data_IF_330497088967
#
_entry.id   IF_330497088967
#
_cell.length_a   1.000
_cell.length_b   1.000
_cell.length_c   1.000
_cell.angle_alpha   90.00
_cell.angle_beta   90.00
_cell.angle_gamma   90.00
#
_symmetry.space_group_name_H-M   'P 1'
#
loop_
_entity.id
_entity.type
_entity.pdbx_description
1 polymer ?
#
# COMPACT_ATOMS: atom_id res chain seq x y z
N UNK A 1 23.55 -2.98 -6.03
CA UNK A 1 23.95 -4.48 -7.23
C UNK A 1 25.11 -3.71 -7.60
N UNK A 2 26.31 -4.72 -7.98
CA UNK A 2 27.14 -4.50 -9.41
C UNK A 2 26.65 -5.11 -10.26
N UNK A 3 26.41 -4.83 -11.46
CA UNK A 3 25.88 -5.16 -12.88
C UNK A 3 26.76 -6.18 -13.34
N UNK A 4 26.10 -7.11 -13.66
CA UNK A 4 27.07 -7.96 -14.30
C UNK A 4 27.89 -8.10 -15.52
N UNK A 5 29.24 -7.62 -15.75
CA UNK A 5 29.30 -7.66 -17.68
C UNK A 5 29.78 -8.84 -18.00
N UNK A 6 28.94 -9.02 -18.84
CA UNK A 6 29.39 -10.17 -19.73
C UNK A 6 30.28 -9.66 -21.36
N UNK A 7 31.67 -10.39 -21.65
CA UNK A 7 32.42 -9.73 -22.70
C UNK A 7 32.08 -11.02 -23.94
N UNK A 8 31.64 -10.55 -25.18
CA UNK A 8 31.56 -11.22 -26.56
C UNK A 8 32.99 -11.60 -26.60
N UNK A 9 33.36 -12.80 -27.53
CA UNK A 9 34.56 -13.06 -28.09
C UNK A 9 35.63 -11.83 -28.37
N UNK A 10 34.83 -11.02 -29.25
CA UNK A 10 35.49 -10.01 -30.02
C UNK A 10 35.72 -9.09 -28.97
N UNK A 11 35.44 -9.07 -27.18
CA UNK A 11 35.17 -7.79 -26.67
C UNK A 11 34.71 -6.77 -26.94
N UNK A 12 33.43 -6.86 -27.04
CA UNK A 12 32.38 -6.25 -27.06
C UNK A 12 31.89 -6.43 -25.83
N UNK A 13 30.81 -5.41 -25.34
CA UNK A 13 29.79 -5.79 -24.01
C UNK A 13 28.06 -6.55 -24.40
N UNK A 14 28.45 -7.77 -23.67
CA UNK A 14 27.27 -8.12 -24.29
C UNK A 14 25.57 -7.78 -23.73
N UNK A 15 24.79 -6.81 -23.76
CA UNK A 15 23.81 -6.56 -23.22
C UNK A 15 22.78 -8.36 -22.64
N UNK A 16 22.38 -8.29 -20.95
CA UNK A 16 21.83 -9.40 -20.71
C UNK A 16 20.73 -9.43 -20.52
N UNK A 17 19.32 -9.86 -21.44
CA UNK A 17 17.89 -9.38 -21.17
C UNK A 17 17.06 -9.96 -19.88
N UNK A 18 18.06 -10.72 -19.22
CA UNK A 18 17.62 -10.99 -17.58
C UNK A 18 17.81 -9.90 -16.56
N UNK A 19 18.93 -9.65 -16.81
CA UNK A 19 19.58 -8.03 -16.15
C UNK A 19 18.59 -7.08 -16.57
N UNK A 20 18.43 -6.77 -17.74
CA UNK A 20 17.64 -5.44 -17.44
C UNK A 20 16.15 -5.88 -17.49
N UNK A 21 15.47 -6.91 -17.74
CA UNK A 21 13.93 -7.70 -16.80
C UNK A 21 14.23 -7.33 -15.63
N UNK A 22 15.26 -7.57 -14.96
CA UNK A 22 14.92 -7.82 -13.58
C UNK A 22 15.64 -6.17 -12.63
N UNK A 23 16.13 -5.07 -13.71
CA UNK A 23 16.06 -4.05 -13.57
C UNK A 23 15.01 -3.45 -14.08
N UNK A 24 13.64 -3.22 -15.00
CA UNK A 24 12.60 -2.68 -15.62
C UNK A 24 11.76 -2.76 -14.58
N UNK A 25 11.44 -3.81 -13.79
CA UNK A 25 10.56 -4.16 -12.61
C UNK A 25 10.93 -4.13 -11.07
N UNK A 26 10.65 -3.35 -10.27
CA UNK A 26 11.13 -3.32 -9.44
C UNK A 26 10.70 -4.35 -8.28
N UNK A 27 10.52 -5.11 -8.61
CA UNK A 27 10.52 -6.51 -7.83
C UNK A 27 10.80 -6.63 -6.35
N UNK A 28 12.34 -6.14 -6.69
CA UNK A 28 12.74 -6.21 -4.73
C UNK A 28 11.47 -5.81 -3.64
N UNK A 29 11.06 -4.25 -4.13
CA UNK A 29 10.02 -3.56 -4.03
C UNK A 29 8.85 -4.55 -3.65
N UNK A 30 8.02 -4.48 -4.36
CA UNK A 30 6.40 -5.48 -4.55
C UNK A 30 6.78 -6.89 -3.17
N UNK A 31 8.19 -7.25 -3.70
CA UNK A 31 8.85 -8.41 -2.44
C UNK A 31 8.46 -8.09 -1.16
N UNK A 32 9.37 -7.02 -1.44
CA UNK A 32 9.84 -6.27 0.39
C UNK A 32 8.12 -5.76 0.97
N UNK A 33 7.38 -5.06 -0.24
CA UNK A 33 5.83 -4.87 0.62
C UNK A 33 5.01 -5.86 1.11
N UNK A 34 5.40 -7.20 0.20
CA UNK A 34 4.37 -8.22 0.17
C UNK A 34 4.97 -8.82 1.73
N UNK A 35 6.10 -9.07 1.68
CA UNK A 35 6.75 -9.67 3.45
C UNK A 35 6.17 -9.41 4.55
N UNK A 36 6.49 -7.33 4.43
CA UNK A 36 5.83 -6.83 5.45
C UNK A 36 4.47 -6.55 5.80
N UNK A 37 3.41 -6.78 4.44
CA UNK A 37 2.12 -7.38 4.61
C UNK A 37 1.70 -9.00 5.30
N UNK A 38 2.58 -9.64 5.12
CA UNK A 38 2.68 -10.78 5.71
C UNK A 38 3.21 -10.91 7.08
N UNK A 39 3.66 -9.86 8.00
CA UNK A 39 4.39 -9.25 9.10
C UNK A 39 5.35 -9.59 9.43
N UNK A 40 6.37 -9.84 8.25
CA UNK A 40 7.72 -10.44 7.99
C UNK A 40 8.17 -9.24 8.81
N UNK A 41 9.31 -9.46 9.85
CA UNK A 41 9.94 -8.31 10.55
C UNK A 41 11.33 -7.77 9.87
N UNK A 42 11.35 -6.62 9.45
CA UNK A 42 12.05 -5.77 8.77
C UNK A 42 13.98 -6.14 9.18
N UNK A 43 14.07 -6.58 10.64
CA UNK A 43 15.12 -7.43 11.28
C UNK A 43 15.51 -8.77 10.71
N UNK A 44 14.67 -9.18 9.87
CA UNK A 44 14.44 -11.03 9.28
C UNK A 44 14.65 -11.04 7.68
N UNK A 45 14.68 -9.83 7.05
CA UNK A 45 14.60 -9.65 5.75
C UNK A 45 16.02 -10.36 5.07
N UNK A 46 17.27 -10.03 5.51
CA UNK A 46 18.67 -10.33 5.12
C UNK A 46 18.37 -11.75 4.98
N UNK A 47 17.15 -12.50 5.89
CA UNK A 47 17.33 -14.04 6.13
C UNK A 47 15.95 -14.59 5.06
N UNK A 48 15.22 -13.55 4.95
CA UNK A 48 13.98 -13.99 4.36
C UNK A 48 14.50 -14.05 2.49
N UNK A 49 15.16 -13.12 2.29
CA UNK A 49 16.25 -13.60 0.68
C UNK A 49 17.13 -14.92 0.66
N UNK A 50 16.99 -15.84 0.52
CA UNK A 50 17.42 -17.04 0.64
C UNK A 50 17.41 -17.12 -1.07
N UNK A 51 18.63 -16.68 -2.01
CA UNK A 51 18.73 -17.76 -2.78
C UNK A 51 18.69 -18.98 -2.40
N UNK A 52 18.16 -20.17 -4.08
CA UNK A 52 18.31 -21.43 -4.27
C UNK A 52 19.93 -21.57 -4.06
N UNK A 53 20.15 -22.47 -2.89
CA UNK A 53 21.17 -23.23 -3.08
C UNK A 53 21.52 -23.83 -4.50
N UNK A 54 22.73 -23.40 -4.85
CA UNK A 54 23.39 -23.50 -6.35
C UNK A 54 24.46 -23.09 -6.49
N UNK A 55 25.68 -23.72 -7.12
CA UNK A 55 26.78 -23.53 -6.77
C UNK A 55 27.07 -21.40 -7.06
N UNK A 56 26.46 -20.70 -7.18
CA UNK A 56 26.71 -19.27 -7.16
C UNK A 56 27.01 -18.80 -5.69
N UNK A 57 28.48 -18.33 -6.18
CA UNK A 57 29.13 -17.83 -4.56
C UNK A 57 28.43 -16.73 -4.34
N UNK A 58 27.43 -17.03 -3.51
CA UNK A 58 26.90 -15.80 -2.30
C UNK A 58 28.01 -14.98 -1.58
N UNK A 59 28.54 -14.11 -2.50
CA UNK A 59 29.48 -13.22 -1.31
C UNK A 59 28.69 -12.80 -0.51
N UNK A 60 29.21 -12.31 0.62
CA UNK A 60 28.17 -12.34 1.66
C UNK A 60 28.21 -10.39 1.35
N UNK A 61 27.53 -10.16 0.65
CA UNK A 61 26.88 -8.98 -0.08
C UNK A 61 26.05 -8.17 0.24
N UNK A 62 26.14 -7.28 0.96
CA UNK A 62 25.22 -6.27 1.73
C UNK A 62 23.54 -6.35 0.92
N UNK A 63 23.26 -7.38 1.71
CA UNK A 63 21.73 -7.59 2.04
C UNK A 63 21.59 -6.52 1.96
N UNK A 64 19.62 -6.18 1.80
CA UNK A 64 18.79 -5.09 1.50
C UNK A 64 18.80 -4.98 3.17
N UNK A 65 19.63 -3.75 3.58
CA UNK A 65 19.19 -3.31 5.05
C UNK A 65 18.46 -2.81 5.66
N UNK A 66 17.88 -3.12 6.95
CA UNK A 66 16.44 -2.79 7.38
C UNK A 66 16.22 -1.72 6.65
N UNK A 67 16.81 -0.97 7.02
CA UNK A 67 16.52 1.00 6.57
C UNK A 67 16.25 1.19 4.99
N UNK A 68 17.10 0.56 4.27
CA UNK A 68 16.67 0.61 2.73
C UNK A 68 15.00 -0.38 2.54
N UNK A 69 14.58 -2.06 3.11
CA UNK A 69 13.75 -1.86 2.89
C UNK A 69 12.42 -1.49 3.74
N UNK A 70 12.97 -0.46 4.43
CA UNK A 70 11.54 0.22 5.53
C UNK A 70 11.12 1.69 4.91
N UNK A 71 12.34 2.18 3.89
CA UNK A 71 11.77 2.84 3.07
C UNK A 71 11.13 2.37 1.84
N UNK A 72 11.44 1.71 1.37
CA UNK A 72 10.96 1.29 0.22
C UNK A 72 9.31 0.20 0.40
N UNK A 73 9.07 0.33 1.61
CA UNK A 73 7.82 -0.38 1.87
C UNK A 73 7.47 1.04 2.42
N UNK A 74 7.43 1.59 2.77
CA UNK A 74 6.61 3.24 2.87
C UNK A 74 6.61 3.96 1.54
N UNK A 75 7.93 3.78 0.54
CA UNK A 75 6.80 4.42 -1.04
C UNK A 75 6.33 4.04 -1.64
N UNK A 76 6.09 1.93 -1.53
CA UNK A 76 5.40 1.62 -2.28
C UNK A 76 3.84 2.48 -1.32
N UNK A 77 3.60 2.12 -0.57
CA UNK A 77 2.65 2.04 0.61
C UNK A 77 1.94 3.26 0.62
N UNK A 78 2.42 4.93 0.17
CA UNK A 78 2.38 5.76 -0.17
C UNK A 78 1.63 6.11 -1.58
N UNK A 79 2.63 5.44 -2.87
CA UNK A 79 2.01 5.63 -4.06
C UNK A 79 0.64 4.79 -4.04
N UNK A 80 0.55 3.42 -3.66
CA UNK A 80 -0.97 2.51 -3.81
C UNK A 80 -1.85 3.32 -3.01
N UNK A 81 -1.77 3.97 -1.53
CA UNK A 81 -2.65 4.03 -0.86
C UNK A 81 -2.88 5.62 -1.89
N UNK A 82 -2.16 6.73 -2.77
CA UNK A 82 -2.65 7.55 -3.52
C UNK A 82 -3.33 7.07 -4.83
N UNK A 83 -3.00 6.11 -5.20
CA UNK A 83 -3.80 5.01 -6.17
C UNK A 83 -5.29 4.92 -6.08
N UNK A 84 -5.46 4.45 -4.70
CA UNK A 84 -6.34 3.86 -4.12
C UNK A 84 -7.79 5.12 -3.65
N UNK A 85 -6.53 6.35 -3.28
CA UNK A 85 -7.36 7.68 -2.68
C UNK A 85 -8.11 8.07 -4.11
N UNK A 86 -7.24 8.33 -5.05
CA UNK A 86 -7.81 8.59 -6.44
C UNK A 86 -8.56 7.43 -7.17
N UNK A 87 -8.80 6.59 -6.92
CA UNK A 87 -10.29 5.67 -7.92
C UNK A 87 -11.54 6.00 -7.73
N UNK A 88 -11.84 5.67 -8.49
CA UNK A 88 -13.36 5.93 -9.25
C UNK A 88 -13.92 5.27 -8.42
N UNK A 89 -15.19 5.64 -7.74
CA UNK A 89 -16.50 5.14 -6.99
C UNK A 89 -17.52 5.15 -7.83
N UNK A 90 -17.98 5.81 -8.72
CA UNK A 90 -18.82 5.72 -9.71
C UNK A 90 -19.66 4.63 -9.66
N UNK A 91 -19.34 3.59 -9.60
CA UNK A 91 -19.72 2.15 -10.18
C UNK A 91 -20.07 1.41 -9.17
N UNK A 92 -19.95 2.10 -7.60
CA UNK A 92 -20.32 0.92 -6.57
C UNK A 92 -21.95 1.62 -6.20
N UNK A 93 -22.37 0.73 -5.82
CA UNK A 93 -23.85 0.72 -5.41
C UNK A 93 -23.73 0.30 -3.88
N UNK A 94 -23.42 1.27 -2.88
CA UNK A 94 -23.18 1.48 -1.48
C UNK A 94 -24.82 1.67 -0.50
N UNK A 95 -25.37 0.91 -0.61
CA UNK A 95 -27.23 1.26 0.24
C UNK A 95 -26.20 1.48 1.54
N UNK A 96 -25.01 1.26 1.91
CA UNK A 96 -24.50 1.51 3.48
C UNK A 96 -23.02 2.03 3.62
N UNK A 97 -23.01 3.73 3.93
CA UNK A 97 -21.35 3.72 4.71
C UNK A 97 -21.19 3.76 6.18
N UNK A 98 -20.14 3.09 6.61
CA UNK A 98 -19.88 3.34 7.90
C UNK A 98 -18.57 4.40 8.35
N UNK A 99 -18.76 5.42 8.69
CA UNK A 99 -17.25 6.01 8.79
C UNK A 99 -16.93 6.18 10.56
N UNK A 100 -15.82 5.44 10.48
CA UNK A 100 -15.17 5.65 11.97
C UNK A 100 -14.60 5.83 12.34
N UNK A 101 -13.68 6.15 13.35
CA UNK A 101 -12.47 6.72 13.66
C UNK A 101 -11.41 5.93 14.60
N UNK A 102 -9.92 6.23 14.07
CA UNK A 102 -9.38 5.19 14.68
C UNK A 102 -8.11 6.23 15.34
N UNK A 103 -7.98 6.24 16.79
CA UNK A 103 -7.15 7.46 17.47
C UNK A 103 -6.17 6.12 17.51
N UNK A 104 -4.75 6.59 17.03
CA UNK A 104 -3.76 6.06 17.53
C UNK A 104 -2.58 6.69 17.75
N UNK A 105 -2.46 8.00 18.22
CA UNK A 105 -2.17 8.93 19.24
C UNK A 105 -2.76 9.87 19.88
N UNK A 106 -2.49 10.65 20.56
CA UNK A 106 -3.30 11.71 21.49
C UNK A 106 -3.50 12.93 20.54
N UNK A 107 -2.97 13.04 19.43
CA UNK A 107 -3.51 14.12 18.59
C UNK A 107 -3.43 13.67 16.93
N UNK A 108 -3.43 12.47 16.95
CA UNK A 108 -3.65 11.77 15.26
C UNK A 108 -4.92 10.59 15.82
N UNK A 109 -5.94 11.33 14.94
CA UNK A 109 -6.91 10.03 14.08
C UNK A 109 -7.12 9.86 12.95
N UNK A 110 -7.39 8.38 12.31
CA UNK A 110 -7.55 8.42 11.39
C UNK A 110 -9.10 7.87 10.80
N UNK A 111 -9.75 9.00 10.48
CA UNK A 111 -11.07 8.91 9.85
C UNK A 111 -11.44 7.86 8.84
N UNK A 112 -12.17 6.60 8.73
CA UNK A 112 -11.84 5.49 7.57
C UNK A 112 -13.32 5.40 7.34
N UNK A 113 -13.56 5.19 5.87
CA UNK A 113 -14.96 5.25 5.56
C UNK A 113 -15.22 3.69 4.86
N UNK A 114 -15.89 3.11 4.74
CA UNK A 114 -16.44 1.85 4.69
C UNK A 114 -17.42 1.83 3.56
N UNK A 115 -17.73 1.45 2.48
CA UNK A 115 -18.90 1.39 1.70
C UNK A 115 -19.25 -0.47 1.96
N UNK A 116 -20.72 -0.58 2.29
CA UNK A 116 -21.08 -2.01 2.05
C UNK A 116 -22.42 -1.98 0.75
N UNK A 117 -22.17 -3.00 0.35
CA UNK A 117 -22.81 -3.65 -1.13
C UNK A 117 -24.45 -4.09 -0.74
N UNK A 118 -25.03 -4.33 -1.91
CA UNK A 118 -26.30 -5.17 -1.39
C UNK A 118 -26.21 -6.86 -1.20
N UNK A 119 -25.11 -7.06 -1.55
CA UNK A 119 -24.61 -8.60 -1.35
C UNK A 119 -24.00 -8.83 0.39
N UNK A 120 -23.62 -7.68 0.64
CA UNK A 120 -22.65 -7.42 2.27
C UNK A 120 -21.51 -7.65 2.09
N UNK A 121 -20.69 -7.25 0.83
CA UNK A 121 -19.23 -7.22 0.72
C UNK A 121 -19.24 -5.36 0.82
N UNK A 122 -17.65 -5.58 1.46
CA UNK A 122 -16.92 -4.33 2.83
C UNK A 122 -16.47 -3.83 1.29
N UNK A 123 -16.22 -2.71 0.98
CA UNK A 123 -15.40 -1.70 0.07
C UNK A 123 -14.67 -0.28 1.00
N UNK A 124 -13.27 -0.80 1.01
CA UNK A 124 -13.11 0.51 1.87
C UNK A 124 -12.76 1.25 0.91
N UNK A 125 -13.29 2.85 1.37
CA UNK A 125 -13.87 3.76 0.67
C UNK A 125 -12.57 4.71 0.70
N UNK A 126 -12.29 5.33 1.65
CA UNK A 126 -11.15 6.34 2.40
C UNK A 126 -10.66 6.35 3.40
N UNK A 127 -9.36 7.02 3.35
CA UNK A 127 -9.05 7.12 4.71
C UNK A 127 -8.54 8.49 4.81
N UNK A 128 -8.74 9.48 5.93
CA UNK A 128 -8.25 10.48 6.34
C UNK A 128 -8.06 10.65 7.75
N UNK A 129 -6.73 11.73 7.74
CA UNK A 129 -5.59 11.76 8.89
C UNK A 129 -6.23 13.21 9.28
N UNK A 130 -7.24 13.34 10.71
CA UNK A 130 -7.08 14.37 11.63
C UNK A 130 -6.67 14.71 12.66
N UNK A 131 -6.66 15.83 13.40
CA UNK A 131 -6.14 15.87 14.85
C UNK A 131 -7.30 15.72 16.02
N UNK A 132 -8.86 15.76 15.43
CA UNK A 132 -9.71 14.87 15.87
C UNK A 132 -10.55 15.14 15.15
N UNK A 133 -11.74 14.36 15.92
CA UNK A 133 -12.96 13.73 14.76
C UNK A 133 -13.93 15.08 14.93
N UNK A 134 -13.95 15.71 13.42
CA UNK A 134 -14.40 17.12 13.62
C UNK A 134 -14.99 16.95 12.50
N UNK A 135 -15.99 17.96 12.72
CA UNK A 135 -17.20 18.02 11.07
C UNK A 135 -16.26 18.48 10.04
N UNK A 136 -15.23 19.22 10.12
CA UNK A 136 -13.91 19.99 9.31
C UNK A 136 -13.70 18.78 8.22
N UNK A 137 -12.89 17.52 8.98
CA UNK A 137 -12.67 16.32 8.80
C UNK A 137 -13.61 15.21 7.70
N UNK A 138 -14.95 15.21 8.67
CA UNK A 138 -15.79 14.62 8.05
C UNK A 138 -16.54 14.70 6.69
N UNK A 139 -16.28 15.91 6.93
CA UNK A 139 -16.85 16.75 5.74
C UNK A 139 -15.62 16.35 4.19
N UNK A 140 -14.59 16.80 4.65
CA UNK A 140 -12.90 16.72 3.99
C UNK A 140 -13.03 14.98 3.19
N UNK A 141 -14.01 14.26 4.22
CA UNK A 141 -13.92 12.55 3.63
C UNK A 141 -15.16 12.39 2.53
N UNK A 142 -16.21 12.95 3.00
CA UNK A 142 -17.14 12.85 2.22
C UNK A 142 -16.86 13.71 0.92
N UNK A 143 -16.71 15.14 1.10
CA UNK A 143 -16.12 15.78 -0.71
C UNK A 143 -15.16 14.67 -1.34
N UNK A 144 -14.17 13.98 -1.02
CA UNK A 144 -13.13 13.17 -1.10
C UNK A 144 -14.16 11.97 -2.29
N UNK A 145 -15.10 11.53 -2.03
CA UNK A 145 -15.90 10.44 -2.25
C UNK A 145 -17.05 11.04 -2.75
N UNK A 146 -17.40 12.13 -2.95
CA UNK A 146 -18.45 12.84 -4.18
C UNK A 146 -17.44 13.35 -5.20
N UNK A 147 -16.28 13.85 -4.75
CA UNK A 147 -15.75 14.46 -5.98
C UNK A 147 -14.83 12.70 -6.85
N UNK A 148 -14.75 11.72 -6.55
CA UNK A 148 -14.47 9.97 -7.13
C UNK A 148 -16.23 9.57 -7.48
N UNK A 149 -16.77 10.29 -7.78
CA UNK A 149 -18.15 9.72 -8.33
C UNK A 149 -18.97 9.02 -7.66
N UNK A 150 -19.03 9.29 -5.97
CA UNK A 150 -20.05 8.12 -5.19
C UNK A 150 -21.13 9.34 -5.21
N UNK A 151 -22.26 8.97 -6.01
CA UNK A 151 -23.90 9.76 -5.37
C UNK A 151 -24.30 9.13 -4.48
N UNK A 152 -24.43 10.62 -3.71
CA UNK A 152 -25.14 10.84 -1.67
C UNK A 152 -26.85 10.17 -2.15
N UNK A 153 -26.99 10.14 -3.49
CA UNK A 153 -28.76 9.87 -3.57
C UNK A 153 -28.97 8.74 -3.45
N UNK A 154 -28.24 7.93 -4.08
CA UNK A 154 -28.30 6.26 -4.33
C UNK A 154 -27.90 5.68 -2.63
N UNK A 155 -27.25 6.51 -1.95
CA UNK A 155 -26.34 6.13 -0.62
C UNK A 155 -27.35 6.85 0.39
N UNK A 156 -28.47 7.11 0.27
CA UNK A 156 -29.72 7.50 1.21
C UNK A 156 -30.14 6.79 3.29
N UNK A 157 -28.78 5.75 3.14
CA UNK A 157 -29.11 5.32 4.36
C UNK A 157 -27.74 5.65 5.33
N UNK A 158 -27.14 6.62 5.77
CA UNK A 158 -26.17 7.00 6.32
C UNK A 158 -26.68 6.98 8.04
N UNK A 159 -25.95 6.23 8.37
CA UNK A 159 -26.73 5.97 10.33
C UNK A 159 -24.66 6.01 10.57
N UNK A 160 -25.09 7.49 11.82
CA UNK A 160 -23.73 7.23 12.39
C UNK A 160 -24.22 6.71 13.64
N UNK A 161 -23.27 5.62 14.26
CA UNK A 161 -23.06 4.72 15.14
C UNK A 161 -22.40 5.50 16.11
N UNK A 162 -22.69 6.56 17.03
CA UNK A 162 -21.66 6.73 17.97
C UNK A 162 -22.34 6.27 19.38
N UNK A 163 -21.59 4.72 19.37
CA UNK A 163 -22.19 4.64 20.52
C UNK A 163 -21.11 4.79 21.88
N UNK A 164 -21.29 4.83 23.07
CA UNK A 164 -20.43 5.40 24.02
C UNK A 164 -19.64 3.97 24.71
N UNK A 165 -18.33 4.15 24.19
CA UNK A 165 -17.25 3.05 24.72
C UNK A 165 -17.40 3.26 26.39
N UNK A 166 -18.15 2.40 27.01
CA UNK A 166 -17.59 2.07 28.55
C UNK A 166 -16.58 1.52 28.80
#
# INVERSE_FOLDING_TARGET
MERPRVRARDGGEIALPSWEAAMAEDWLSKWALNLMLINESTRKFGRAVRLPEGDVPVQNGAGLSKSAASRRFVALSAERMKEWMASDLSKLDLPVIQIDGIRIEEDLVLLGAVGVDGAGGKHPLAVIEGATENTAVVQALLDNLIERGLDPQVSAGCSSSTGPRR
#
